data_IF_076071293199
#
_entry.id   IF_076071293199
#
_cell.length_a   1.000
_cell.length_b   1.000
_cell.length_c   1.000
_cell.angle_alpha   90.00
_cell.angle_beta   90.00
_cell.angle_gamma   90.00
#
_symmetry.space_group_name_H-M   'P 1'
#
loop_
_entity.id
_entity.type
_entity.pdbx_description
1 polymer ?
#
# COMPACT_ATOMS: atom_id res chain seq x y z
N UNK A 1 -10.22 15.80 -0.79
CA UNK A 1 -8.95 15.40 -2.28
C UNK A 1 -9.50 14.65 -3.04
N UNK A 2 -9.38 14.67 -4.25
CA UNK A 2 -10.31 14.60 -5.67
C UNK A 2 -9.64 13.74 -6.28
N UNK A 3 -9.37 12.65 -5.21
CA UNK A 3 -8.76 11.56 -5.85
C UNK A 3 -9.56 10.13 -6.18
N UNK A 4 -9.82 9.81 -7.64
CA UNK A 4 -10.35 8.97 -8.13
C UNK A 4 -10.33 7.66 -7.56
N UNK A 5 -11.45 7.04 -7.93
CA UNK A 5 -12.01 5.67 -6.56
C UNK A 5 -10.92 4.60 -7.15
N UNK A 6 -10.58 3.71 -5.48
CA UNK A 6 -9.87 2.77 -6.50
C UNK A 6 -10.21 1.83 -7.13
N UNK A 7 -11.36 1.97 -7.34
CA UNK A 7 -11.47 0.97 -8.86
C UNK A 7 -11.09 1.59 -10.33
N UNK A 8 -11.41 2.76 -10.94
CA UNK A 8 -11.00 3.65 -11.52
C UNK A 8 -9.20 3.60 -11.42
N UNK A 9 -8.57 3.88 -10.23
CA UNK A 9 -7.11 3.86 -10.36
C UNK A 9 -6.44 2.07 -10.90
N UNK A 10 -7.59 1.00 -10.46
CA UNK A 10 -7.01 -0.42 -10.69
C UNK A 10 -7.08 -0.62 -12.45
N UNK A 11 -8.39 0.35 -12.53
CA UNK A 11 -8.75 -0.13 -14.11
C UNK A 11 -7.42 0.64 -14.93
N UNK A 12 -7.06 1.56 -14.59
CA UNK A 12 -6.24 1.96 -15.35
C UNK A 12 -4.79 1.45 -15.35
N UNK A 13 -4.25 1.00 -13.96
CA UNK A 13 -3.38 0.28 -13.64
C UNK A 13 -3.30 -1.20 -14.81
N UNK A 14 -4.57 -1.95 -14.99
CA UNK A 14 -5.00 -3.37 -15.89
C UNK A 14 -4.75 -2.90 -17.02
N UNK A 15 -5.19 -1.80 -17.84
CA UNK A 15 -4.94 -1.15 -19.23
C UNK A 15 -3.63 -1.07 -19.44
N UNK A 16 -2.62 -0.22 -18.59
CA UNK A 16 -1.24 0.28 -19.02
C UNK A 16 -1.02 -1.16 -18.68
N UNK A 17 -0.64 -2.18 -18.02
CA UNK A 17 -0.56 -3.97 -18.39
C UNK A 17 -0.28 -4.07 -19.39
N UNK A 18 -2.01 -4.08 -20.12
CA UNK A 18 -2.60 -4.90 -21.32
C UNK A 18 -1.76 -4.31 -22.59
N UNK A 19 -1.77 -2.99 -22.30
CA UNK A 19 -1.09 -2.22 -23.60
C UNK A 19 0.39 -3.11 -23.63
N UNK A 20 1.20 -3.50 -22.40
CA UNK A 20 2.60 -4.06 -22.56
C UNK A 20 3.44 -3.33 -21.73
N UNK A 21 2.99 -2.30 -20.79
CA UNK A 21 3.75 -1.12 -20.08
C UNK A 21 4.10 -1.85 -18.96
N UNK A 22 5.21 -1.49 -18.41
CA UNK A 22 5.77 -2.38 -17.36
C UNK A 22 4.83 -1.48 -16.28
N UNK A 23 4.01 -2.00 -15.46
CA UNK A 23 3.70 -1.57 -14.37
C UNK A 23 3.59 -2.09 -12.78
N UNK A 24 3.75 -0.92 -11.68
CA UNK A 24 3.67 -1.87 -10.79
C UNK A 24 2.57 -1.11 -9.59
N UNK A 25 1.81 -1.51 -9.25
CA UNK A 25 0.95 -1.08 -7.47
C UNK A 25 1.54 -1.14 -6.71
N UNK A 26 1.70 -0.03 -6.45
CA UNK A 26 2.18 0.32 -4.77
C UNK A 26 0.92 1.10 -3.93
N UNK A 27 0.96 0.56 -2.59
CA UNK A 27 0.20 0.16 -1.79
C UNK A 27 0.77 1.60 -0.34
N UNK A 28 0.58 3.00 -0.83
CA UNK A 28 1.61 4.17 -0.26
C UNK A 28 0.34 5.10 -0.22
N UNK A 29 -0.02 5.25 1.73
CA UNK A 29 0.48 4.95 2.87
C UNK A 29 -1.08 3.88 2.95
N UNK A 30 -0.61 2.82 3.41
CA UNK A 30 -1.22 1.62 4.03
C UNK A 30 -2.08 1.89 4.89
N UNK A 31 -3.25 2.65 4.64
CA UNK A 31 -4.87 3.15 5.56
C UNK A 31 -5.48 2.24 5.76
N UNK A 32 -6.57 2.37 6.75
CA UNK A 32 -7.40 1.75 7.39
C UNK A 32 -8.26 0.90 5.98
N UNK A 33 -8.24 -0.06 5.93
CA UNK A 33 -8.92 -1.11 4.62
C UNK A 33 -9.08 -2.31 5.35
N UNK A 34 -9.47 -3.16 4.29
CA UNK A 34 -9.29 -4.86 4.04
C UNK A 34 -7.75 -4.73 3.84
N UNK A 35 -7.28 -5.30 4.33
CA UNK A 35 -5.64 -5.59 3.54
C UNK A 35 -5.22 -6.66 2.43
N UNK A 36 -6.33 -7.69 2.70
CA UNK A 36 -6.42 -9.08 1.65
C UNK A 36 -6.95 -8.38 0.89
N UNK A 37 -8.39 -7.95 0.89
CA UNK A 37 -9.12 -7.32 -0.18
C UNK A 37 -8.29 -6.40 -1.20
N UNK A 38 -7.54 -5.43 -0.47
CA UNK A 38 -6.75 -4.57 -1.18
C UNK A 38 -5.51 -5.27 -2.25
N UNK A 39 -4.87 -6.23 -1.20
CA UNK A 39 -3.87 -7.12 -2.20
C UNK A 39 -4.33 -7.99 -3.28
N UNK A 40 -5.23 -8.75 -3.35
CA UNK A 40 -6.12 -9.09 -4.45
C UNK A 40 -6.27 -8.15 -5.18
N UNK A 41 -7.02 -7.22 -5.22
CA UNK A 41 -7.44 -6.24 -6.43
C UNK A 41 -5.91 -5.58 -7.14
N UNK A 42 -5.19 -5.19 -6.06
CA UNK A 42 -3.83 -4.96 -6.55
C UNK A 42 -2.99 -6.31 -7.39
N UNK A 43 -3.01 -7.10 -7.04
CA UNK A 43 -2.37 -8.08 -7.66
C UNK A 43 -3.16 -8.49 -8.84
N UNK A 44 -4.57 -8.71 -9.49
CA UNK A 44 -5.64 -8.81 -10.19
C UNK A 44 -4.93 -7.30 -11.49
N UNK A 45 -5.18 -6.34 -11.06
CA UNK A 45 -4.69 -5.39 -11.90
C UNK A 45 -3.45 -5.69 -12.78
N UNK A 46 -2.34 -5.71 -11.34
CA UNK A 46 -0.61 -5.61 -11.58
C UNK A 46 -0.24 -7.01 -12.28
N UNK A 47 -0.58 -7.72 -11.52
CA UNK A 47 0.28 -9.15 -11.99
C UNK A 47 1.10 -9.38 -11.76
N UNK A 48 2.04 -8.56 -10.83
CA UNK A 48 3.71 -8.44 -10.71
C UNK A 48 3.43 -8.20 -9.09
N UNK A 49 4.84 -8.21 -8.67
CA UNK A 49 5.02 -8.14 -7.12
C UNK A 49 4.65 -6.61 -6.44
N UNK A 50 3.96 -6.54 -5.63
CA UNK A 50 3.67 -5.28 -4.50
C UNK A 50 4.69 -4.63 -3.58
N UNK A 51 4.23 -3.49 -3.84
CA UNK A 51 5.18 -2.52 -3.26
C UNK A 51 4.46 -1.58 -1.90
N UNK A 52 4.82 -1.68 -0.64
CA UNK A 52 4.06 -0.88 0.62
C UNK A 52 5.21 -0.24 1.14
N UNK A 53 3.89 0.62 1.36
CA UNK A 53 4.73 2.01 1.95
C UNK A 53 3.83 1.90 3.67
N UNK A 54 4.06 1.50 4.63
CA UNK A 54 3.05 1.20 6.10
C UNK A 54 2.90 2.80 6.68
N UNK A 55 1.86 2.67 7.40
CA UNK A 55 1.69 4.12 7.98
C UNK A 55 3.07 4.47 8.96
N UNK A 56 3.45 5.01 9.00
CA UNK A 56 4.81 5.19 9.68
C UNK A 56 4.20 5.91 11.30
N UNK A 57 4.06 5.29 11.80
CA UNK A 57 3.64 5.29 13.42
C UNK A 57 4.83 5.64 14.32
N UNK A 58 5.23 6.70 14.30
CA UNK A 58 5.64 7.42 15.79
C UNK A 58 7.75 7.08 15.72
N UNK A 59 8.19 5.48 15.59
CA UNK A 59 9.37 5.38 15.92
C UNK A 59 10.50 6.46 15.00
N UNK A 60 10.30 6.95 13.82
CA UNK A 60 11.23 7.12 12.85
C UNK A 60 11.07 8.51 12.51
N UNK A 61 10.33 9.47 13.20
CA UNK A 61 10.33 10.83 12.17
C UNK A 61 10.12 12.18 13.75
N UNK A 62 11.04 12.58 14.17
CA UNK A 62 10.59 13.72 15.08
C UNK A 62 9.93 14.78 15.15
N UNK A 63 9.67 15.28 13.61
CA UNK A 63 8.69 16.66 13.41
C UNK A 63 8.57 16.55 12.03
N UNK A 64 6.89 17.33 11.81
CA UNK A 64 5.88 16.99 10.58
C UNK A 64 4.65 16.80 10.69
N UNK A 65 3.66 17.76 10.61
CA UNK A 65 2.31 18.17 10.31
C UNK A 65 1.75 17.78 10.84
N UNK A 66 0.51 19.07 11.57
CA UNK A 66 -0.60 19.29 12.01
C UNK A 66 -1.76 18.21 11.39
N UNK A 67 -1.34 17.98 10.10
CA UNK A 67 -2.27 16.74 9.71
C UNK A 67 -2.29 15.28 10.27
N UNK A 68 -1.37 15.13 11.49
CA UNK A 68 -1.53 13.86 12.11
C UNK A 68 -2.63 14.17 13.29
N UNK A 69 -2.79 15.00 13.53
CA UNK A 69 -4.17 15.13 14.55
C UNK A 69 -5.26 15.11 14.21
N UNK A 70 -5.83 15.45 13.09
CA UNK A 70 -6.73 15.42 12.28
C UNK A 70 -7.18 13.81 11.61
N UNK A 71 -5.80 13.03 10.98
CA UNK A 71 -5.69 12.42 11.13
C UNK A 71 -5.91 10.88 12.32
N UNK A 72 -5.73 11.81 13.08
CA UNK A 72 -6.19 10.41 14.96
C UNK A 72 -7.53 10.82 15.01
N UNK A 73 -7.70 11.97 15.04
CA UNK A 73 -9.00 12.50 15.08
C UNK A 73 -10.05 11.90 14.41
N UNK A 74 -9.79 11.52 13.46
CA UNK A 74 -10.53 11.06 11.73
C UNK A 74 -10.55 9.65 12.19
N UNK A 75 -9.31 8.73 12.59
CA UNK A 75 -8.98 7.50 13.06
C UNK A 75 -10.26 7.30 14.15
N UNK A 76 -10.22 7.94 15.39
CA UNK A 76 -11.14 7.89 16.80
C UNK A 76 -12.80 7.79 16.36
N UNK A 77 -12.72 8.87 15.34
CA UNK A 77 -14.36 8.95 15.17
C UNK A 77 -14.72 7.57 14.46
N UNK A 78 -13.91 6.86 13.81
CA UNK A 78 -14.46 5.25 13.03
C UNK A 78 -13.96 4.41 13.60
N UNK A 79 -12.94 4.27 14.67
CA UNK A 79 -13.06 3.14 15.83
C UNK A 79 -11.56 2.46 14.63
N UNK A 80 -10.80 3.38 14.23
CA UNK A 80 -9.65 2.62 13.54
C UNK A 80 -8.37 3.42 13.85
N UNK A 81 -8.05 3.42 15.31
CA UNK A 81 -7.14 4.01 16.01
C UNK A 81 -6.16 2.76 16.23
N UNK A 82 -6.35 1.66 15.99
CA UNK A 82 -5.41 0.30 15.81
C UNK A 82 -4.32 0.84 14.70
N UNK A 83 -4.54 1.17 13.69
CA UNK A 83 -3.79 1.49 12.31
C UNK A 83 -2.77 2.61 13.00
N UNK A 84 -2.83 3.00 14.10
CA UNK A 84 -1.76 3.31 14.79
C UNK A 84 -0.66 3.11 15.54
N UNK A 85 -0.93 1.92 15.76
CA UNK A 85 0.16 0.98 16.35
C UNK A 85 1.25 0.13 15.35
N UNK A 86 2.28 0.26 15.70
CA UNK A 86 3.60 -0.42 15.05
C UNK A 86 3.45 -1.84 14.82
N UNK A 87 2.75 -2.55 15.84
CA UNK A 87 2.46 -4.10 15.88
C UNK A 87 1.60 -4.45 15.02
N UNK A 88 0.28 -3.13 15.31
CA UNK A 88 -0.48 -4.01 13.92
C UNK A 88 -0.44 -3.61 12.77
N UNK A 89 0.27 -2.20 12.23
CA UNK A 89 1.02 -2.33 10.65
C UNK A 89 2.12 -3.40 10.80
N UNK A 90 2.74 -4.02 11.62
CA UNK A 90 3.39 -5.44 11.08
C UNK A 90 2.33 -6.34 10.57
N UNK A 91 1.56 -6.79 11.57
CA UNK A 91 0.74 -7.79 10.72
C UNK A 91 -0.27 -7.36 9.75
N UNK A 92 -0.66 -6.05 9.23
CA UNK A 92 -1.29 -5.84 7.85
C UNK A 92 -0.14 -6.32 7.24
N UNK A 93 1.37 -5.65 7.01
CA UNK A 93 2.62 -5.89 6.09
C UNK A 93 2.30 -7.41 5.62
N UNK A 94 2.40 -8.30 6.98
CA UNK A 94 2.56 -9.66 7.33
C UNK A 94 1.22 -10.36 6.23
N UNK A 95 -0.08 -9.93 6.71
CA UNK A 95 -0.96 -10.17 5.63
C UNK A 95 -0.61 -10.21 4.21
N UNK A 96 -1.00 -8.83 3.73
CA UNK A 96 -0.51 -8.27 2.51
C UNK A 96 0.63 -9.18 2.00
N UNK A 97 1.83 -9.82 2.39
CA UNK A 97 2.63 -10.49 1.66
C UNK A 97 2.50 -11.88 1.75
N UNK A 98 1.38 -12.43 2.79
CA UNK A 98 0.86 -14.12 2.59
C UNK A 98 -0.12 -14.22 1.57
N UNK A 99 -0.99 -13.20 0.82
CA UNK A 99 -1.59 -13.09 -0.05
C UNK A 99 -0.77 -12.79 -1.42
N UNK A 100 0.18 -12.10 -1.53
CA UNK A 100 0.97 -11.83 -2.54
C UNK A 100 1.86 -13.38 -2.63
N UNK A 101 2.01 -14.03 -1.56
CA UNK A 101 3.13 -15.10 -1.73
C UNK A 101 2.00 -16.34 -1.90
N UNK A 102 0.71 -16.21 -1.85
CA UNK A 102 -0.23 -17.62 -2.52
C UNK A 102 -0.43 -17.29 -3.71
N UNK A 103 -0.57 -15.82 -4.06
CA UNK A 103 -0.41 -15.88 -5.52
C UNK A 103 0.78 -16.01 -6.62
N UNK A 104 2.00 -15.87 -6.00
CA UNK A 104 3.10 -16.68 -6.71
C UNK A 104 3.92 -15.45 -6.92
N UNK A 105 3.92 -13.75 -5.99
CA UNK A 105 4.59 -12.97 -5.97
C UNK A 105 5.08 -12.17 -5.09
N UNK A 106 5.97 -11.64 -5.00
CA UNK A 106 6.52 -10.87 -3.97
C UNK A 106 5.73 -9.87 -3.27
N UNK A 107 5.78 -9.40 -1.78
CA UNK A 107 5.40 -8.05 -1.27
C UNK A 107 6.87 -7.37 -0.75
N UNK A 108 7.42 -6.34 -1.11
CA UNK A 108 8.37 -5.45 -0.84
C UNK A 108 7.87 -3.99 0.11
N UNK A 109 8.71 -3.63 1.14
CA UNK A 109 7.93 -2.91 1.81
C UNK A 109 9.56 -2.01 1.66
N UNK A 110 9.03 -0.61 2.16
CA UNK A 110 10.52 0.70 2.45
C UNK A 110 11.89 1.05 1.39
N UNK A 111 12.90 0.93 1.62
CA UNK A 111 13.94 1.40 0.01
C UNK A 111 14.39 0.25 -0.84
N UNK A 112 13.96 -0.94 -0.04
CA UNK A 112 14.21 -2.32 -0.96
C UNK A 112 12.82 -2.30 -1.90
N UNK A 113 11.93 -1.97 -1.69
CA UNK A 113 10.84 -2.00 -2.39
C UNK A 113 11.10 -1.30 -3.37
N UNK A 114 10.76 0.34 -3.12
CA UNK A 114 11.03 1.44 -3.74
C UNK A 114 12.07 1.37 -4.85
N UNK A 115 13.32 0.90 -4.34
CA UNK A 115 14.33 0.83 -5.07
C UNK A 115 13.91 -0.24 -6.43
N UNK A 116 13.21 -0.77 -6.51
CA UNK A 116 12.45 -1.73 -7.90
C UNK A 116 11.97 -0.84 -8.67
N UNK A 117 11.24 -0.04 -8.42
CA UNK A 117 10.81 0.77 -9.06
C UNK A 117 11.49 2.03 -10.10
N UNK A 118 13.12 2.04 -9.46
CA UNK A 118 14.22 3.17 -10.55
C UNK A 118 15.16 2.10 -10.92
N UNK A 119 14.63 0.56 -10.98
CA UNK A 119 15.70 -0.93 -12.29
C UNK A 119 14.94 -0.45 -13.23
N UNK A 120 15.42 -0.39 -14.76
CA UNK A 120 14.52 -0.36 -15.49
C UNK A 120 15.97 -1.54 -15.85
N UNK A 121 15.30 -3.01 -16.55
CA UNK A 121 16.00 -3.77 -16.86
C UNK A 121 15.88 -3.70 -18.62
N UNK A 122 17.42 -3.36 -19.27
CA UNK A 122 17.41 -2.89 -20.28
C UNK A 122 17.33 -4.34 -20.92
#
# INVERSE_FOLDING_TARGET
PHCEPNSERLHAVKELRQAGIEVYATLAPLLPCDPETLACAALDASHRELIGDPLHVRATKAHGATTREAARKVAARYHEERWFHPQFQAEVVSRIGQVARAAGFAFLTGPKGFGRLARHNH
#
